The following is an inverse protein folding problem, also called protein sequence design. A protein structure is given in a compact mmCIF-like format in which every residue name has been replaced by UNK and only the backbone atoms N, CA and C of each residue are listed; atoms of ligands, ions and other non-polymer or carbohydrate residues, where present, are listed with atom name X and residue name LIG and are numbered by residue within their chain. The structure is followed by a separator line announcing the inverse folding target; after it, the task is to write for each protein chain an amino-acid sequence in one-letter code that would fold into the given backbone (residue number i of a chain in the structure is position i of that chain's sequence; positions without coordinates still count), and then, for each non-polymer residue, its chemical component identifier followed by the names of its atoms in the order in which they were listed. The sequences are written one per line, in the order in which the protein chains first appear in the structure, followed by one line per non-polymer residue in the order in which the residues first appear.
data_IF_902662570846
#
_entry.id   IF_902662570846
#
_cell.length_a   1.000
_cell.length_b   1.000
_cell.length_c   1.000
_cell.angle_alpha   90.00
_cell.angle_beta   90.00
_cell.angle_gamma   90.00
#
_symmetry.space_group_name_H-M   'P 1'
#
loop_
_entity.id
_entity.type
_entity.pdbx_description
1 polymer ?
#
# COMPACT_ATOMS: atom_id res chain seq x y z
N UNK A 1 -16.22 32.11 -21.38
CA UNK A 1 -16.90 30.72 -21.17
C UNK A 1 -15.50 29.81 -20.53
N UNK A 2 -15.91 29.47 -18.85
CA UNK A 2 -15.30 28.64 -18.80
C UNK A 2 -15.91 27.29 -18.93
N UNK A 3 -14.75 26.19 -19.32
CA UNK A 3 -14.88 25.00 -19.71
C UNK A 3 -15.16 24.31 -17.93
N UNK A 4 -16.13 23.82 -18.01
CA UNK A 4 -16.12 22.90 -16.50
C UNK A 4 -15.41 21.26 -16.89
N UNK A 5 -13.80 21.96 -16.32
CA UNK A 5 -13.77 20.59 -16.32
C UNK A 5 -13.85 19.55 -15.24
N UNK A 6 -14.71 18.44 -15.67
CA UNK A 6 -15.14 17.45 -14.88
C UNK A 6 -13.76 16.43 -14.42
N UNK A 7 -14.03 16.48 -12.84
CA UNK A 7 -12.96 15.55 -11.78
C UNK A 7 -13.60 15.00 -12.14
N UNK A 8 -12.86 13.42 -12.22
CA UNK A 8 -13.56 11.76 -12.06
C UNK A 8 -13.04 11.48 -10.39
N UNK A 9 -14.54 10.92 -9.77
CA UNK A 9 -14.51 10.75 -8.63
C UNK A 9 -13.54 9.44 -8.50
N UNK A 10 -13.03 9.13 -6.82
CA UNK A 10 -12.33 8.40 -6.81
C UNK A 10 -12.78 7.21 -6.81
N UNK A 11 -14.07 6.40 -7.01
CA UNK A 11 -15.02 5.34 -6.99
C UNK A 11 -14.02 5.06 -8.87
N UNK A 12 -14.71 6.13 -9.68
CA UNK A 12 -14.21 6.31 -11.10
C UNK A 12 -12.88 5.69 -11.32
N UNK A 13 -12.08 6.75 -10.81
CA UNK A 13 -10.40 6.31 -10.79
C UNK A 13 -9.96 4.79 -10.20
N UNK A 14 -10.23 4.33 -9.18
CA UNK A 14 -9.84 3.13 -8.64
C UNK A 14 -10.70 2.27 -9.45
N UNK A 15 -11.71 2.23 -9.61
CA UNK A 15 -12.16 1.13 -10.98
C UNK A 15 -11.46 0.49 -12.31
N UNK A 16 -10.82 1.60 -12.52
CA UNK A 16 -10.05 1.08 -13.63
C UNK A 16 -8.59 0.14 -13.48
N UNK A 17 -8.02 0.57 -11.80
CA UNK A 17 -6.86 -0.31 -11.53
C UNK A 17 -7.32 -1.79 -11.55
N UNK A 18 -6.02 -2.42 -12.41
CA UNK A 18 -5.70 -3.79 -13.02
C UNK A 18 -4.43 -4.44 -12.33
N UNK A 19 -3.85 -3.55 -11.53
CA UNK A 19 -2.51 -3.91 -10.59
C UNK A 19 -2.25 -3.10 -9.46
N UNK A 20 -2.05 -3.74 -8.48
CA UNK A 20 -1.51 -3.11 -7.25
C UNK A 20 -0.25 -3.24 -6.91
N UNK A 21 0.50 -2.24 -6.91
CA UNK A 21 2.22 -2.44 -6.58
C UNK A 21 2.07 -1.89 -5.17
N UNK A 22 2.46 -2.42 -4.01
CA UNK A 22 2.83 -2.00 -3.10
C UNK A 22 4.28 -2.01 -2.36
N UNK A 23 4.83 -0.91 -1.51
CA UNK A 23 5.81 -0.76 -1.09
C UNK A 23 5.82 -1.73 0.20
N UNK A 24 6.97 -2.25 0.93
CA UNK A 24 7.22 -3.54 1.98
C UNK A 24 7.41 -2.51 3.24
N UNK A 25 8.13 -1.66 3.68
CA UNK A 25 8.51 -1.30 5.58
C UNK A 25 7.75 0.20 5.12
N UNK A 26 6.89 -0.26 6.11
CA UNK A 26 6.07 0.98 6.20
C UNK A 26 4.56 0.96 5.58
N UNK A 27 4.54 0.10 4.75
CA UNK A 27 3.02 0.08 4.17
C UNK A 27 2.80 -1.32 4.44
N UNK A 28 3.22 -2.43 4.09
CA UNK A 28 2.77 -3.93 4.59
C UNK A 28 3.41 -3.93 6.16
N UNK A 29 4.08 -3.63 6.42
CA UNK A 29 5.23 -3.72 7.60
C UNK A 29 4.54 -2.45 8.20
N UNK A 30 5.12 -2.25 9.90
CA UNK A 30 5.02 -1.51 10.66
C UNK A 30 6.08 -0.79 10.44
N UNK A 31 7.11 -0.95 9.14
CA UNK A 31 7.99 0.01 9.66
C UNK A 31 9.52 -0.47 10.33
N UNK A 32 9.05 -1.32 11.61
CA UNK A 32 10.43 -1.57 11.85
C UNK A 32 11.35 -2.59 11.50
N UNK A 33 12.84 -2.23 11.67
CA UNK A 33 13.91 -3.51 11.06
C UNK A 33 13.82 -4.02 12.49
N UNK A 34 14.01 -5.27 12.78
CA UNK A 34 14.22 -6.10 13.57
C UNK A 34 15.04 -7.53 13.68
N UNK A 35 16.07 -6.96 14.20
CA UNK A 35 17.05 -8.33 14.09
C UNK A 35 17.25 -8.99 15.12
N UNK A 36 17.42 -10.70 15.04
CA UNK A 36 17.59 -11.44 16.05
C UNK A 36 18.51 -11.50 16.87
N UNK A 37 19.12 -12.08 17.88
CA UNK A 37 20.43 -12.23 18.43
C UNK A 37 21.53 -12.93 17.83
N UNK A 38 20.71 -13.50 16.72
CA UNK A 38 21.42 -14.82 15.91
C UNK A 38 21.61 -14.23 14.01
N UNK A 39 21.30 -12.94 13.91
CA UNK A 39 21.54 -12.24 12.50
C UNK A 39 20.35 -12.10 11.67
N UNK A 40 19.39 -12.67 12.57
CA UNK A 40 18.08 -13.17 11.67
C UNK A 40 16.93 -11.60 11.45
N UNK A 41 16.53 -11.31 10.59
CA UNK A 41 15.63 -9.94 10.09
C UNK A 41 14.33 -10.59 10.23
N UNK A 42 13.24 -9.74 11.19
CA UNK A 42 12.25 -10.18 11.29
C UNK A 42 11.51 -9.21 11.00
N UNK A 43 10.04 -9.38 10.05
CA UNK A 43 9.25 -8.83 9.15
C UNK A 43 7.90 -9.29 9.46
N UNK A 44 7.23 -8.62 10.31
CA UNK A 44 5.84 -7.83 10.54
C UNK A 44 4.44 -7.58 9.92
N UNK A 45 3.56 -8.57 9.13
CA UNK A 45 2.85 -7.94 8.64
C UNK A 45 1.52 -8.09 9.38
N UNK A 46 0.55 -7.93 8.57
CA UNK A 46 -0.94 -7.28 9.01
C UNK A 46 -1.73 -8.72 8.52
N UNK A 47 -2.62 -9.86 9.30
CA UNK A 47 -3.25 -10.70 9.16
C UNK A 47 -3.92 -10.45 8.01
N UNK A 48 -5.26 -9.59 7.88
CA UNK A 48 -5.80 -8.64 7.44
C UNK A 48 -5.64 -8.08 5.99
N UNK A 49 -4.39 -7.88 5.55
CA UNK A 49 -3.62 -7.23 3.81
C UNK A 49 -3.25 -9.08 3.01
N UNK A 50 -3.18 -10.19 3.48
CA UNK A 50 -3.08 -10.86 2.95
C UNK A 50 -4.33 -11.81 3.05
N UNK A 51 -5.40 -12.12 3.47
CA UNK A 51 -6.85 -12.26 3.47
C UNK A 51 -7.83 -11.50 2.74
#
# INVERSE_FOLDING_TARGET
MKILQRRLSLKEKIGKVRLLALDVDGVLTDGRIIWTGKGEEVRHFHVQDGT
#
